data_IF_425220598359
#
_entry.id   IF_425220598359
#
_cell.length_a   1.000
_cell.length_b   1.000
_cell.length_c   1.000
_cell.angle_alpha   90.00
_cell.angle_beta   90.00
_cell.angle_gamma   90.00
#
_symmetry.space_group_name_H-M   'P 1'
#
loop_
_entity.id
_entity.type
_entity.pdbx_description
1 polymer ?
#
# COMPACT_ATOMS: atom_id res chain seq x y z
N UNK A 1 4.58 21.03 16.31
CA UNK A 1 4.86 21.62 15.14
C UNK A 1 5.54 21.37 13.96
N UNK A 2 5.20 20.40 12.98
CA UNK A 2 5.51 20.30 11.86
C UNK A 2 6.45 21.43 10.56
N UNK A 3 7.54 20.73 9.95
CA UNK A 3 7.80 22.16 9.27
C UNK A 3 7.79 21.55 7.95
N UNK A 4 7.52 22.18 6.82
CA UNK A 4 7.93 22.01 5.78
C UNK A 4 8.50 22.81 4.61
N UNK A 5 9.36 22.42 3.68
CA UNK A 5 9.60 23.31 2.50
C UNK A 5 8.36 24.26 1.74
N UNK A 6 7.00 22.99 1.79
CA UNK A 6 6.18 23.15 0.34
C UNK A 6 5.79 24.26 0.78
N UNK A 7 3.75 24.38 0.24
CA UNK A 7 3.05 25.06 0.51
C UNK A 7 1.90 24.52 0.72
N UNK A 8 2.38 22.94 1.06
CA UNK A 8 1.32 21.37 1.27
C UNK A 8 1.59 20.67 2.51
N UNK A 9 1.36 20.43 3.02
CA UNK A 9 1.40 19.71 4.40
C UNK A 9 0.04 18.54 4.23
N UNK A 10 0.60 16.90 3.91
CA UNK A 10 -0.17 15.98 4.83
C UNK A 10 -0.32 15.94 6.48
N UNK A 11 -1.30 16.25 6.72
CA UNK A 11 -1.42 15.54 8.15
C UNK A 11 -2.24 14.15 8.22
N UNK A 12 -1.49 13.20 8.82
CA UNK A 12 -1.62 12.06 9.01
C UNK A 12 -2.09 10.97 10.04
N UNK A 13 -2.97 10.22 10.62
CA UNK A 13 -3.00 9.48 11.89
C UNK A 13 -4.38 9.91 12.66
N UNK A 14 -4.84 10.91 11.91
CA UNK A 14 -6.22 11.56 12.51
C UNK A 14 -7.08 10.46 12.68
N UNK A 15 -7.78 10.91 13.93
CA UNK A 15 -9.67 10.20 14.26
C UNK A 15 -10.33 10.61 13.24
N UNK A 16 -11.12 9.59 12.49
CA UNK A 16 -12.54 10.00 12.12
C UNK A 16 -13.69 10.34 12.29
N UNK A 17 -14.31 10.99 11.86
CA UNK A 17 -15.09 12.09 11.97
C UNK A 17 -14.47 13.11 12.89
N UNK A 18 -13.69 13.97 13.13
CA UNK A 18 -12.88 14.54 14.32
C UNK A 18 -12.58 15.88 13.62
N UNK A 19 -13.10 17.17 14.42
CA UNK A 19 -12.85 18.50 13.62
C UNK A 19 -11.63 18.72 14.64
N UNK A 20 -10.34 19.31 13.11
CA UNK A 20 -9.32 19.71 13.96
C UNK A 20 -9.01 20.98 13.38
N UNK A 21 -8.25 21.84 14.19
CA UNK A 21 -7.98 23.27 13.48
C UNK A 21 -7.28 23.59 13.57
N UNK A 22 -6.57 24.40 12.25
CA UNK A 22 -5.20 24.49 12.06
C UNK A 22 -5.25 25.90 11.54
N UNK A 23 -3.71 26.73 11.84
CA UNK A 23 -3.11 27.88 11.63
C UNK A 23 -1.48 27.33 11.24
N UNK A 24 -1.63 28.72 10.24
CA UNK A 24 -0.06 28.01 9.44
C UNK A 24 0.83 29.43 10.08
N UNK A 25 2.05 29.20 9.83
CA UNK A 25 2.64 30.48 9.88
C UNK A 25 3.73 30.37 9.38
N UNK A 26 5.08 31.24 8.56
CA UNK A 26 6.00 30.95 8.15
C UNK A 26 7.34 31.12 9.09
N UNK A 27 8.29 30.68 8.58
CA UNK A 27 9.63 30.64 9.45
C UNK A 27 10.46 30.61 8.58
N UNK A 28 11.54 31.79 8.53
CA UNK A 28 13.05 31.76 8.04
C UNK A 28 14.08 30.72 7.99
N UNK A 29 14.93 30.77 7.23
CA UNK A 29 15.90 30.12 7.91
C UNK A 29 16.77 30.44 9.02
N UNK A 30 16.88 31.81 9.57
CA UNK A 30 17.00 31.70 10.68
C UNK A 30 16.42 31.63 11.56
N UNK A 31 15.51 30.99 11.77
CA UNK A 31 14.25 30.65 12.84
C UNK A 31 13.19 31.85 13.27
N UNK A 32 13.29 32.91 12.22
CA UNK A 32 12.61 33.93 12.64
C UNK A 32 11.00 33.56 12.07
N UNK A 33 9.78 33.60 12.98
CA UNK A 33 8.13 33.10 12.53
C UNK A 33 8.00 34.49 12.81
N UNK A 34 6.54 34.18 11.38
CA UNK A 34 5.78 35.52 11.09
C UNK A 34 4.41 35.35 12.18
N UNK A 35 3.60 36.29 12.06
CA UNK A 35 2.26 35.66 12.98
C UNK A 35 2.13 34.78 12.25
N UNK A 36 0.55 34.01 13.35
CA UNK A 36 -0.05 32.71 12.57
C UNK A 36 -1.47 33.07 11.75
N UNK A 37 -1.62 32.57 10.85
CA UNK A 37 -2.89 32.90 10.25
C UNK A 37 -3.90 32.87 11.18
N UNK A 38 -5.14 33.50 10.55
CA UNK A 38 -6.60 33.17 11.03
C UNK A 38 -6.46 31.33 10.80
N UNK A 39 -7.55 30.57 12.19
CA UNK A 39 -7.57 29.29 12.37
C UNK A 39 -8.88 28.97 10.90
N UNK A 40 -8.52 27.74 10.70
CA UNK A 40 -9.77 27.35 9.56
C UNK A 40 -9.71 25.72 10.31
N UNK A 41 -10.63 25.24 10.22
CA UNK A 41 -11.44 23.96 10.94
C UNK A 41 -11.31 22.93 9.60
N UNK A 42 -11.10 22.13 9.96
CA UNK A 42 -11.80 20.94 9.18
C UNK A 42 -11.97 19.66 9.30
N UNK A 43 -13.11 18.38 10.01
CA UNK A 43 -13.72 17.80 10.26
C UNK A 43 -13.61 16.48 9.20
N UNK A 44 -12.50 15.23 9.87
CA UNK A 44 -11.86 14.45 8.44
C UNK A 44 -12.85 13.48 8.51
N UNK A 45 -12.72 12.90 7.37
CA UNK A 45 -14.04 11.78 6.89
C UNK A 45 -14.27 10.89 7.64
N UNK A 46 -15.96 10.16 7.46
CA UNK A 46 -15.89 9.14 8.19
C UNK A 46 -14.83 7.67 7.91
N UNK A 47 -14.96 6.86 9.43
CA UNK A 47 -13.98 5.89 9.16
C UNK A 47 -14.81 4.82 8.61
N UNK A 48 -14.66 3.84 7.90
CA UNK A 48 -15.18 2.80 7.71
C UNK A 48 -16.25 2.16 8.82
N UNK A 49 -17.73 2.17 8.66
CA UNK A 49 -18.62 2.02 9.63
C UNK A 49 -18.88 0.64 9.39
N UNK A 50 -18.46 -0.50 10.15
CA UNK A 50 -19.14 -1.84 9.84
C UNK A 50 -17.89 -2.84 10.55
N UNK A 51 -18.27 -4.57 10.46
CA UNK A 51 -17.56 -5.45 10.49
C UNK A 51 -16.98 -5.25 8.83
N UNK A 52 -15.58 -5.88 8.42
CA UNK A 52 -14.95 -6.17 7.45
C UNK A 52 -13.91 -6.84 7.65
N UNK A 53 -13.48 -7.53 6.64
CA UNK A 53 -12.70 -8.82 6.97
C UNK A 53 -12.17 -8.35 5.44
N UNK A 54 -10.61 -8.04 6.39
CA UNK A 54 -9.43 -8.28 5.37
C UNK A 54 -8.99 -9.86 5.16
N UNK A 55 -8.01 -10.00 4.25
CA UNK A 55 -7.23 -10.59 4.10
C UNK A 55 -6.11 -10.75 3.84
N UNK A 56 -4.67 -11.06 4.47
CA UNK A 56 -3.30 -10.94 4.46
C UNK A 56 -2.49 -12.13 4.15
N UNK A 57 -1.42 -12.19 3.46
CA UNK A 57 -0.71 -13.48 2.64
C UNK A 57 0.69 -12.68 2.33
N UNK A 58 2.07 -13.62 3.07
CA UNK A 58 3.18 -13.03 2.44
C UNK A 58 3.90 -14.80 1.63
N UNK A 59 4.98 -14.29 1.12
CA UNK A 59 5.74 -15.85 0.06
C UNK A 59 4.89 -16.45 -0.64
N UNK A 60 3.80 -15.58 -1.51
CA UNK A 60 3.15 -16.15 -2.19
C UNK A 60 3.42 -17.05 -3.32
N UNK A 61 3.63 -16.19 -4.47
CA UNK A 61 4.20 -16.89 -5.53
C UNK A 61 5.04 -17.74 -6.14
N UNK A 62 5.66 -19.16 -6.22
CA UNK A 62 6.92 -19.62 -6.86
C UNK A 62 6.28 -20.08 -8.33
N UNK A 63 7.42 -19.89 -9.19
CA UNK A 63 7.35 -20.16 -10.32
C UNK A 63 6.42 -22.03 -10.76
N UNK A 64 5.51 -21.63 -10.40
CA UNK A 64 4.02 -22.71 -10.70
C UNK A 64 2.96 -22.40 -11.33
N UNK A 65 1.92 -23.07 -12.04
CA UNK A 65 0.85 -22.81 -11.94
C UNK A 65 -0.20 -23.84 -11.46
N UNK A 66 -1.48 -24.05 -11.60
CA UNK A 66 -2.36 -24.22 -11.41
C UNK A 66 -2.61 -26.18 -11.64
N UNK A 67 -1.57 -26.29 -12.90
CA UNK A 67 -1.56 -27.91 -13.23
C UNK A 67 -0.67 -28.50 -12.42
N UNK A 68 -0.03 -28.11 -11.45
CA UNK A 68 0.98 -28.74 -10.64
C UNK A 68 0.03 -28.42 -9.22
N UNK A 69 0.24 -30.02 -8.77
CA UNK A 69 -0.20 -30.07 -7.55
C UNK A 69 0.55 -29.75 -6.10
N UNK A 70 1.74 -29.47 -6.63
CA UNK A 70 2.46 -29.13 -5.60
C UNK A 70 2.35 -27.26 -5.44
N UNK A 71 1.67 -26.93 -6.48
CA UNK A 71 1.43 -25.12 -6.62
C UNK A 71 0.93 -24.77 -5.63
N UNK A 72 0.87 -24.28 -4.68
CA UNK A 72 0.19 -23.82 -3.37
C UNK A 72 -0.47 -22.19 -3.62
N UNK A 73 0.13 -21.51 -4.41
CA UNK A 73 -0.43 -19.97 -3.83
C UNK A 73 -1.68 -19.90 -5.28
N UNK A 74 -2.35 -20.99 -5.81
CA UNK A 74 -3.59 -21.21 -6.44
C UNK A 74 -4.47 -21.74 -5.44
N UNK A 75 -4.00 -22.45 -4.27
CA UNK A 75 -5.03 -23.03 -3.17
C UNK A 75 -5.46 -21.88 -2.60
N UNK A 76 -4.15 -21.08 -1.87
CA UNK A 76 -4.48 -19.94 -0.89
C UNK A 76 -5.20 -18.94 -1.70
N UNK A 77 -4.96 -18.81 -2.57
CA UNK A 77 -5.87 -17.77 -3.84
C UNK A 77 -7.58 -18.13 -3.93
N UNK A 78 -7.95 -19.21 -3.89
CA UNK A 78 -9.24 -19.94 -3.53
C UNK A 78 -9.69 -19.82 -1.58
N UNK A 79 -8.43 -19.65 -0.98
CA UNK A 79 -9.44 -19.15 0.36
C UNK A 79 -9.32 -18.12 0.48
N UNK A 80 -8.86 -16.87 -0.09
CA UNK A 80 -8.86 -15.28 -0.49
C UNK A 80 -10.42 -15.39 -0.79
N UNK A 81 -10.32 -15.91 -1.63
CA UNK A 81 -11.69 -15.62 -2.76
C UNK A 81 -13.09 -15.96 -1.95
N UNK A 82 -13.00 -17.08 -0.72
CA UNK A 82 -13.83 -17.67 -0.17
C UNK A 82 -14.14 -16.82 0.86
N UNK A 83 -13.17 -15.98 1.40
CA UNK A 83 -13.48 -15.27 2.35
C UNK A 83 -13.62 -13.96 2.35
N UNK A 84 -13.61 -13.64 0.57
CA UNK A 84 -14.67 -12.39 0.04
C UNK A 84 -13.98 -11.22 0.77
N UNK A 85 -12.89 -10.87 1.24
CA UNK A 85 -12.22 -9.62 1.62
C UNK A 85 -12.50 -8.42 1.14
N UNK A 86 -12.87 -7.11 1.86
CA UNK A 86 -12.58 -5.84 1.32
C UNK A 86 -11.81 -5.15 0.75
N UNK A 87 -10.26 -5.96 1.53
CA UNK A 87 -9.08 -5.51 1.05
C UNK A 87 -8.07 -6.87 1.17
N UNK A 88 -6.87 -7.14 0.25
CA UNK A 88 -5.84 -8.25 0.56
C UNK A 88 -4.83 -7.63 0.88
N UNK A 89 -3.93 -7.54 2.10
CA UNK A 89 -2.66 -7.09 1.68
C UNK A 89 -1.80 -8.24 1.71
N UNK A 90 -0.86 -7.89 0.83
CA UNK A 90 0.08 -8.78 0.76
C UNK A 90 1.26 -8.05 1.75
N UNK A 91 2.21 -8.99 2.17
CA UNK A 91 3.10 -8.92 3.09
C UNK A 91 4.61 -9.05 2.71
N UNK A 92 5.07 -9.07 1.62
CA UNK A 92 6.67 -9.28 0.79
C UNK A 92 5.99 -10.44 0.31
N UNK A 93 7.30 -10.69 -0.29
CA UNK A 93 7.52 -12.01 -1.12
C UNK A 93 6.07 -12.70 -2.19
N UNK A 94 5.81 -11.30 -2.82
CA UNK A 94 4.74 -11.65 -3.63
C UNK A 94 5.02 -12.49 -4.80
N UNK A 95 6.16 -12.82 -5.53
CA UNK A 95 6.81 -13.47 -6.35
C UNK A 95 8.07 -13.92 -5.50
N UNK A 96 7.84 -14.88 -5.46
CA UNK A 96 9.00 -15.58 -4.47
C UNK A 96 10.32 -15.96 -4.92
N UNK A 97 10.10 -16.26 -6.76
CA UNK A 97 11.53 -16.70 -7.31
C UNK A 97 12.87 -15.04 -7.07
N UNK A 98 12.77 -14.40 -8.02
CA UNK A 98 13.63 -13.07 -8.36
C UNK A 98 12.61 -11.65 -8.51
N UNK A 99 10.88 -11.96 -8.27
CA UNK A 99 10.62 -10.84 -8.61
C UNK A 99 10.30 -10.46 -9.92
N UNK A 100 10.40 -10.90 -11.30
CA UNK A 100 10.86 -10.56 -12.52
C UNK A 100 8.75 -10.12 -12.72
N UNK A 101 9.28 -9.34 -13.89
CA UNK A 101 8.04 -8.95 -14.01
C UNK A 101 7.15 -10.07 -15.16
N UNK A 102 8.02 -10.54 -15.90
CA UNK A 102 7.63 -11.95 -16.53
C UNK A 102 7.25 -12.87 -15.11
N UNK A 103 7.57 -12.81 -14.36
CA UNK A 103 6.51 -14.03 -13.71
C UNK A 103 6.25 -13.40 -12.75
N UNK A 104 5.29 -11.84 -12.44
CA UNK A 104 4.27 -11.93 -11.75
C UNK A 104 3.11 -11.54 -13.19
N UNK A 105 3.75 -11.76 -14.02
CA UNK A 105 2.76 -12.05 -15.53
C UNK A 105 2.21 -13.06 -15.45
N UNK A 106 3.33 -14.01 -15.36
CA UNK A 106 3.14 -15.43 -16.05
C UNK A 106 2.88 -16.43 -14.68
N UNK A 107 3.08 -16.18 -13.35
CA UNK A 107 2.52 -17.40 -12.76
C UNK A 107 1.35 -16.17 -11.23
N UNK A 108 2.28 -15.11 -10.72
CA UNK A 108 0.97 -14.77 -9.73
C UNK A 108 -0.21 -14.45 -9.63
N UNK A 109 0.04 -13.56 -11.45
CA UNK A 109 -1.03 -12.78 -11.76
C UNK A 109 -2.33 -14.16 -12.36
N UNK A 110 -1.95 -15.42 -12.51
CA UNK A 110 -2.67 -16.13 -12.77
C UNK A 110 -3.95 -16.56 -11.32
N UNK A 111 -3.25 -16.15 -10.66
CA UNK A 111 -4.27 -17.05 -8.66
C UNK A 111 -4.50 -15.50 -8.83
N UNK A 112 -3.30 -14.76 -7.93
CA UNK A 112 -3.68 -13.73 -7.14
C UNK A 112 -3.87 -12.39 -7.46
N UNK A 113 -3.52 -12.25 -8.70
CA UNK A 113 -3.75 -11.20 -9.93
C UNK A 113 -5.30 -10.56 -9.95
N UNK A 114 -6.59 -11.59 -9.64
CA UNK A 114 -7.98 -11.52 -9.52
C UNK A 114 -8.11 -10.46 -8.58
N UNK A 115 -7.20 -10.39 -7.58
CA UNK A 115 -7.22 -9.60 -5.79
C UNK A 115 -6.68 -8.17 -5.88
N UNK A 116 -5.86 -7.96 -7.62
CA UNK A 116 -5.43 -6.46 -7.61
C UNK A 116 -5.68 -4.70 -7.11
N UNK A 117 -7.43 -5.06 -7.85
CA UNK A 117 -8.44 -3.80 -7.69
C UNK A 117 -8.69 -3.96 -6.02
N UNK A 118 -8.08 -4.92 -5.22
CA UNK A 118 -8.14 -4.63 -3.53
C UNK A 118 -7.14 -4.98 -2.88
N UNK A 119 -5.84 -5.09 -3.38
CA UNK A 119 -4.45 -5.09 -3.20
C UNK A 119 -4.19 -4.12 -2.58
N UNK A 120 -3.47 -4.40 -1.13
CA UNK A 120 -2.34 -3.66 -0.76
C UNK A 120 -1.37 -3.79 -0.70
N UNK A 121 -0.25 -4.01 -1.60
CA UNK A 121 0.67 -4.70 -1.24
C UNK A 121 2.18 -4.09 -0.94
N UNK A 122 2.69 -5.04 -0.74
CA UNK A 122 4.09 -4.58 0.20
C UNK A 122 4.99 -5.32 -0.30
N UNK A 123 6.36 -4.55 -0.07
CA UNK A 123 7.60 -5.19 -1.14
C UNK A 123 8.18 -6.39 0.31
N UNK A 124 8.74 -7.41 -0.29
CA UNK A 124 9.86 -8.52 0.79
C UNK A 124 10.95 -8.22 0.57
N UNK A 125 12.15 -9.38 1.09
CA UNK A 125 13.55 -9.25 -0.09
C UNK A 125 13.40 -9.73 -1.03
N UNK A 126 12.31 -10.90 -1.57
CA UNK A 126 12.72 -11.48 -3.02
C UNK A 126 12.76 -10.36 -4.01
N UNK A 127 11.13 -9.56 -4.01
CA UNK A 127 11.53 -8.00 -4.75
C UNK A 127 13.16 -7.24 -4.74
N UNK A 128 13.97 -7.80 -4.08
CA UNK A 128 15.30 -7.20 -4.38
C UNK A 128 15.92 -7.83 -5.35
N UNK A 129 15.50 -8.83 -5.87
CA UNK A 129 16.45 -9.34 -6.33
C UNK A 129 16.52 -9.87 -8.03
N UNK A 130 15.60 -8.75 -8.42
CA UNK A 130 15.05 -8.39 -9.86
C UNK A 130 16.55 -6.90 -9.91
N UNK A 131 16.78 -7.02 -11.42
CA UNK A 131 17.62 -6.33 -11.77
C UNK A 131 17.13 -5.11 -12.83
N UNK A 132 16.70 -4.42 -12.31
CA UNK A 132 16.96 -3.17 -11.21
C UNK A 132 16.28 -3.61 -9.88
N UNK A 133 16.35 -3.81 -8.70
CA UNK A 133 16.35 -4.16 -7.35
C UNK A 133 14.60 -3.67 -7.69
N UNK A 134 13.50 -4.67 -7.24
CA UNK A 134 11.94 -3.91 -7.04
C UNK A 134 11.62 -3.78 -8.45
N UNK A 135 11.84 -4.03 -9.95
CA UNK A 135 11.31 -3.40 -10.77
C UNK A 135 10.30 -3.95 -11.56
N UNK A 136 10.42 -5.58 -11.52
CA UNK A 136 8.88 -6.11 -11.31
C UNK A 136 8.11 -5.85 -10.62
N UNK A 137 8.41 -5.63 -9.33
CA UNK A 137 6.88 -5.51 -8.40
C UNK A 137 6.44 -3.95 -8.73
N UNK A 138 7.46 -3.21 -8.94
CA UNK A 138 7.46 -1.46 -9.40
C UNK A 138 6.02 -2.03 -10.96
N UNK A 139 6.64 -2.30 -11.97
CA UNK A 139 5.92 -2.89 -13.31
C UNK A 139 4.53 -3.33 -13.02
N UNK A 140 4.76 -4.48 -12.17
CA UNK A 140 3.27 -5.03 -12.19
C UNK A 140 1.76 -4.28 -11.09
N UNK A 141 2.82 -3.78 -10.02
CA UNK A 141 1.71 -2.95 -8.94
C UNK A 141 1.77 -1.52 -10.07
N UNK A 142 2.37 -1.06 -10.46
CA UNK A 142 2.24 0.07 -10.95
C UNK A 142 1.92 1.88 -9.88
N UNK A 143 1.39 2.41 -9.75
CA UNK A 143 1.01 3.84 -8.74
C UNK A 143 1.49 2.99 -7.18
N UNK A 144 0.51 1.70 -7.15
CA UNK A 144 0.24 1.49 -5.36
C UNK A 144 1.48 0.75 -5.20
N UNK A 145 2.61 0.45 -5.81
CA UNK A 145 3.53 -0.03 -5.37
C UNK A 145 4.74 0.95 -4.84
N UNK A 146 4.70 2.20 -5.34
CA UNK A 146 5.19 3.63 -4.68
C UNK A 146 4.30 4.69 -4.50
N UNK A 147 3.53 4.80 -3.72
CA UNK A 147 2.88 6.04 -3.40
C UNK A 147 3.79 6.84 -2.56
N UNK A 148 3.79 8.22 -3.33
CA UNK A 148 4.58 9.48 -3.37
C UNK A 148 6.14 8.85 -3.27
N UNK A 149 6.46 8.11 -4.34
CA UNK A 149 7.36 7.36 -4.16
C UNK A 149 8.22 6.62 -3.05
N UNK A 150 7.06 6.21 -2.46
CA UNK A 150 7.94 5.45 -1.09
C UNK A 150 7.56 4.09 -1.01
N UNK A 151 8.04 2.81 -0.65
CA UNK A 151 7.48 1.53 -0.55
C UNK A 151 7.06 1.23 0.41
N UNK A 152 6.91 2.38 1.56
CA UNK A 152 5.66 2.06 2.25
C UNK A 152 4.68 3.44 2.48
N UNK A 153 3.45 2.93 2.85
CA UNK A 153 2.02 3.69 2.75
C UNK A 153 1.28 3.62 3.95
N UNK A 154 0.47 4.30 4.12
CA UNK A 154 -0.79 4.17 5.27
C UNK A 154 -2.06 4.27 3.94
N UNK A 155 -3.37 3.41 4.38
CA UNK A 155 -4.04 3.75 4.04
C UNK A 155 -5.73 3.68 5.00
N UNK A 156 -6.53 4.40 4.33
CA UNK A 156 -8.06 3.66 5.06
C UNK A 156 -8.49 2.84 4.18
N UNK A 157 -9.44 1.80 4.93
CA UNK A 157 -10.54 0.63 4.02
C UNK A 157 -11.60 1.34 3.78
N UNK A 158 -11.62 1.34 2.90
CA UNK A 158 -12.93 1.38 1.82
C UNK A 158 -14.51 0.89 2.78
#
# INVERSE_FOLDING_TARGET
>A
MASVPENTFNDTGLTPQTAYTYTVLAKDPNNNKSAQSAPITATTAAGPTGQFVLAAAGDIADQCTASSSECIHPKTAKVVDFINPVNVITMGDNQYDDALYSDFTKYFNTSWGRFKSIMQPSVGNHETYASPPYDGYHWYFGAIARPNGKRYYSWGTR
#
